data_IF_608706164926
#
_entry.id   IF_608706164926
#
_cell.length_a   1.000
_cell.length_b   1.000
_cell.length_c   1.000
_cell.angle_alpha   90.00
_cell.angle_beta   90.00
_cell.angle_gamma   90.00
#
_symmetry.space_group_name_H-M   'P 1'
#
loop_
_entity.id
_entity.type
_entity.pdbx_description
1 polymer ?
#
# COMPACT_ATOMS: atom_id res chain seq x y z
N UNK A 1 7.11 -11.96 -10.69
CA UNK A 1 6.43 -11.36 -10.66
C UNK A 1 5.43 -10.19 -9.82
N UNK A 2 4.59 -10.30 -9.15
CA UNK A 2 3.91 -9.79 -8.28
C UNK A 2 4.84 -9.24 -6.92
N UNK A 3 5.21 -10.56 -6.26
CA UNK A 3 6.06 -10.31 -5.08
C UNK A 3 7.57 -9.22 -5.46
N UNK A 4 8.07 -9.37 -6.58
CA UNK A 4 9.44 -8.38 -7.41
C UNK A 4 8.86 -6.89 -7.17
N UNK A 5 7.58 -6.78 -7.77
CA UNK A 5 7.14 -5.48 -8.15
C UNK A 5 6.13 -4.33 -6.37
N UNK A 6 6.08 -4.91 -5.81
CA UNK A 6 6.35 -4.86 -4.23
C UNK A 6 7.54 -4.49 -3.79
N UNK A 7 8.32 -5.12 -3.31
CA UNK A 7 9.87 -4.90 -3.21
C UNK A 7 10.20 -3.92 -4.01
N UNK A 8 10.17 -3.35 -5.16
CA UNK A 8 10.85 -3.23 -5.79
C UNK A 8 10.00 -0.96 -5.58
N UNK A 9 8.86 -1.52 -5.43
CA UNK A 9 8.19 -0.29 -4.67
C UNK A 9 8.48 0.56 -3.39
N UNK A 10 8.53 -0.35 -2.50
CA UNK A 10 9.40 -0.11 -1.16
C UNK A 10 10.39 -0.02 -0.84
N UNK A 11 11.04 -0.98 -1.45
CA UNK A 11 12.60 -0.71 -1.22
C UNK A 11 13.30 0.32 -1.09
N UNK A 12 13.33 1.72 -2.04
CA UNK A 12 13.79 2.50 -1.66
C UNK A 12 13.47 3.39 -0.21
N UNK A 13 11.84 3.14 -0.09
CA UNK A 13 11.90 4.01 1.65
C UNK A 13 12.18 3.25 2.78
N UNK A 14 12.81 1.91 2.38
CA UNK A 14 13.42 1.03 3.64
C UNK A 14 14.77 1.76 3.36
N UNK A 15 15.89 1.69 2.25
CA UNK A 15 17.23 1.87 1.96
C UNK A 15 17.22 3.66 2.74
N UNK A 16 16.25 4.51 2.33
CA UNK A 16 15.78 5.56 2.99
C UNK A 16 16.21 5.98 4.17
N UNK A 17 15.63 5.11 4.92
CA UNK A 17 15.00 4.57 6.54
C UNK A 17 16.32 4.06 7.23
N UNK A 18 17.61 3.51 6.47
CA UNK A 18 18.41 2.86 6.69
C UNK A 18 19.06 3.96 6.52
N UNK A 19 19.67 4.54 5.69
CA UNK A 19 20.49 5.58 5.63
C UNK A 19 20.55 6.85 6.62
N UNK A 20 19.12 7.45 7.24
CA UNK A 20 19.17 8.12 8.10
C UNK A 20 19.76 7.79 9.39
N UNK A 21 19.48 6.46 10.08
CA UNK A 21 19.48 5.86 10.87
C UNK A 21 21.21 5.81 10.78
N UNK A 22 21.84 5.67 9.90
CA UNK A 22 23.35 5.40 9.79
C UNK A 22 23.50 6.84 10.07
N UNK A 23 23.09 7.69 9.33
CA UNK A 23 24.02 8.99 10.10
C UNK A 23 23.54 9.61 11.30
N UNK A 24 22.54 8.79 11.81
CA UNK A 24 22.32 9.45 13.29
C UNK A 24 23.49 8.60 14.45
N UNK A 25 23.78 7.22 13.91
CA UNK A 25 24.27 6.83 14.55
C UNK A 25 26.24 7.24 13.99
N UNK A 26 26.29 7.71 13.17
CA UNK A 26 27.61 8.24 12.76
C UNK A 26 27.87 9.66 13.55
N UNK A 27 26.92 9.99 14.15
CA UNK A 27 26.97 11.29 15.42
C UNK A 27 27.70 10.22 16.77
N UNK A 28 26.70 9.34 17.29
CA UNK A 28 27.52 8.85 18.04
C UNK A 28 28.76 8.47 18.02
N UNK A 29 29.17 8.04 17.05
CA UNK A 29 31.00 7.54 16.13
C UNK A 29 31.98 8.91 16.83
N UNK A 30 31.37 10.25 16.49
CA UNK A 30 32.05 11.34 17.06
C UNK A 30 32.50 11.86 18.00
N UNK A 31 31.55 11.12 18.99
CA UNK A 31 32.18 11.39 20.20
C UNK A 31 33.43 11.07 21.20
N UNK A 32 33.67 11.72 21.54
CA UNK A 32 35.62 11.28 22.36
C UNK A 32 35.40 10.76 23.19
N UNK A 33 34.37 9.77 23.80
CA UNK A 33 34.37 8.52 24.65
C UNK A 33 34.68 7.63 23.82
N UNK A 34 35.83 6.68 24.24
CA UNK A 34 36.37 5.57 23.45
C UNK A 34 35.24 4.29 23.12
N UNK A 35 34.51 4.27 24.55
CA UNK A 35 33.95 3.62 24.63
C UNK A 35 32.45 3.59 23.82
N UNK A 36 31.71 4.64 23.12
CA UNK A 36 30.89 5.18 22.50
C UNK A 36 30.84 5.47 21.26
N UNK A 37 32.32 5.69 20.89
CA UNK A 37 33.08 5.17 19.65
C UNK A 37 33.34 4.10 19.27
N UNK A 38 33.63 2.91 19.96
CA UNK A 38 33.45 1.66 19.70
C UNK A 38 31.88 0.92 19.25
N UNK A 39 30.85 1.31 20.35
CA UNK A 39 29.93 0.94 20.15
C UNK A 39 29.11 1.04 18.82
N UNK A 40 29.08 2.95 18.49
CA UNK A 40 28.48 3.33 17.33
C UNK A 40 29.09 2.99 16.37
N UNK A 41 30.45 2.42 15.90
CA UNK A 41 31.01 2.00 14.78
C UNK A 41 30.27 0.44 14.86
N UNK A 42 30.19 0.08 15.39
CA UNK A 42 29.23 -1.83 15.76
C UNK A 42 27.82 -1.31 15.36
N UNK A 43 27.27 -0.22 15.80
CA UNK A 43 25.83 -0.19 15.53
C UNK A 43 25.74 0.32 14.05
N UNK A 44 26.53 1.34 13.53
CA UNK A 44 26.33 1.89 12.06
C UNK A 44 26.76 0.69 11.26
N UNK A 45 27.30 0.06 11.50
CA UNK A 45 27.67 -1.39 10.85
C UNK A 45 26.48 -2.57 10.27
N UNK A 46 25.94 -2.61 12.05
CA UNK A 46 24.94 -3.46 12.40
C UNK A 46 23.91 -2.94 11.52
N UNK A 47 23.26 -1.83 11.35
CA UNK A 47 22.02 -1.56 11.01
C UNK A 47 22.09 -1.25 9.31
N UNK A 48 23.49 -1.31 8.69
CA UNK A 48 23.61 -0.93 7.54
C UNK A 48 23.46 -2.42 6.88
N UNK A 49 24.12 -3.82 7.88
CA UNK A 49 23.71 -4.88 7.51
C UNK A 49 22.81 -5.17 7.71
N UNK A 50 21.95 -4.98 8.12
CA UNK A 50 20.44 -5.64 8.76
C UNK A 50 19.97 -4.63 7.44
N UNK A 51 19.87 -3.45 7.23
CA UNK A 51 18.90 -2.82 6.15
C UNK A 51 18.65 -3.83 4.64
N UNK A 52 20.09 -3.21 4.49
CA UNK A 52 20.32 -3.92 3.39
C UNK A 52 20.73 -5.17 3.11
N UNK A 53 21.14 -6.40 3.90
CA UNK A 53 21.28 -7.72 3.29
C UNK A 53 19.87 -8.38 4.48
N UNK A 54 19.90 -8.15 5.76
CA UNK A 54 18.97 -8.64 6.49
C UNK A 54 17.34 -9.01 5.71
N UNK A 55 17.22 -7.42 5.93
CA UNK A 55 15.79 -7.46 4.86
C UNK A 55 15.41 -7.87 3.89
N UNK A 56 16.23 -7.48 2.52
CA UNK A 56 16.48 -7.81 1.39
C UNK A 56 15.95 -9.28 0.89
N UNK A 57 16.69 -10.33 1.52
CA UNK A 57 16.93 -11.50 1.78
C UNK A 57 15.93 -11.90 2.59
N UNK A 58 16.42 -11.84 3.93
CA UNK A 58 15.49 -12.94 5.47
C UNK A 58 14.31 -12.70 4.63
N UNK A 59 13.57 -11.42 4.77
CA UNK A 59 11.71 -11.00 4.63
C UNK A 59 11.65 -11.96 3.13
N UNK A 60 11.72 -11.93 2.45
CA UNK A 60 11.08 -13.06 1.73
C UNK A 60 11.70 -14.36 1.06
N UNK A 61 12.85 -14.71 2.25
CA UNK A 61 12.82 -15.78 2.31
C UNK A 61 11.86 -16.79 3.27
N UNK A 62 11.85 -15.79 4.49
CA UNK A 62 10.73 -16.01 5.43
C UNK A 62 9.33 -16.04 4.93
N UNK A 63 8.73 -15.08 4.39
CA UNK A 63 7.63 -15.29 3.27
C UNK A 63 7.74 -16.74 2.07
N UNK A 64 8.89 -17.27 2.10
CA UNK A 64 8.69 -18.62 0.99
C UNK A 64 8.50 -19.62 1.59
N UNK A 65 9.00 -19.47 3.28
CA UNK A 65 9.41 -20.69 3.90
C UNK A 65 7.85 -20.69 4.56
N UNK A 66 7.49 -19.82 5.34
CA UNK A 66 5.99 -19.24 6.14
C UNK A 66 4.97 -19.77 5.31
N UNK A 67 5.07 -19.81 4.30
CA UNK A 67 4.07 -19.70 2.97
C UNK A 67 2.68 -19.39 3.36
N UNK A 68 1.44 -20.25 3.54
CA UNK A 68 0.06 -19.96 3.51
C UNK A 68 -0.32 -19.61 4.73
N UNK A 69 0.59 -19.53 5.52
CA UNK A 69 0.47 -18.95 7.02
C UNK A 69 0.51 -17.33 7.45
N UNK A 70 1.34 -16.68 6.88
CA UNK A 70 1.50 -15.46 6.72
C UNK A 70 0.27 -14.20 6.04
N UNK A 71 -0.36 -15.37 5.37
CA UNK A 71 -1.46 -14.68 4.91
C UNK A 71 -3.33 -14.64 4.78
N UNK A 72 -3.65 -14.90 6.34
CA UNK A 72 -4.27 -14.96 7.41
C UNK A 72 -4.76 -13.17 6.82
N UNK A 73 -6.09 -12.49 6.19
CA UNK A 73 -7.02 -13.42 5.90
C UNK A 73 -7.55 -13.82 4.69
N UNK A 74 -8.07 -15.18 4.48
CA UNK A 74 -8.94 -15.37 3.27
C UNK A 74 -10.03 -14.07 2.97
N UNK A 75 -9.87 -13.86 1.70
CA UNK A 75 -11.50 -13.56 0.67
C UNK A 75 -12.06 -12.83 1.25
N UNK A 76 -12.11 -11.52 1.18
CA UNK A 76 -13.31 -10.66 0.86
C UNK A 76 -13.34 -8.88 0.41
N UNK A 77 -12.79 -9.30 -0.81
CA UNK A 77 -13.60 -7.85 -1.66
C UNK A 77 -14.39 -7.82 -2.72
N UNK A 78 -14.01 -9.76 -3.41
CA UNK A 78 -15.34 -9.75 -4.25
C UNK A 78 -16.51 -10.02 -4.06
N UNK A 79 -16.95 -9.94 -2.54
CA UNK A 79 -18.51 -10.37 -1.82
C UNK A 79 -19.12 -8.50 -2.01
N UNK A 80 -18.31 -6.97 -2.09
CA UNK A 80 -19.17 -6.32 -1.98
C UNK A 80 -18.95 -5.43 -3.50
N UNK A 81 -18.40 -6.20 -4.02
CA UNK A 81 -18.49 -5.69 -5.76
C UNK A 81 -20.00 -6.22 -6.42
N UNK A 82 -20.99 -7.24 -5.92
CA UNK A 82 -21.82 -7.66 -6.16
C UNK A 82 -22.92 -7.07 -5.86
N UNK A 83 -22.91 -7.03 -4.54
CA UNK A 83 -23.97 -6.31 -3.83
C UNK A 83 -24.13 -4.85 -4.07
N UNK A 84 -23.31 -4.06 -4.67
CA UNK A 84 -23.53 -2.59 -5.49
C UNK A 84 -24.24 -2.70 -6.89
N UNK A 85 -24.37 -3.88 -7.69
CA UNK A 85 -24.71 -3.75 -9.03
C UNK A 85 -26.51 -4.00 -8.73
N UNK A 86 -26.63 -5.19 -7.91
CA UNK A 86 -28.38 -5.65 -7.62
C UNK A 86 -28.89 -4.34 -7.10
N UNK A 87 -27.93 -3.35 -6.00
CA UNK A 87 -28.65 -1.91 -6.43
C UNK A 87 -29.36 -0.64 -6.65
N UNK A 88 -28.18 -0.69 -7.86
CA UNK A 88 -28.56 0.26 -8.86
C UNK A 88 -29.48 -0.53 -10.19
N UNK A 89 -29.31 -2.04 -10.21
CA UNK A 89 -30.46 -1.97 -11.17
C UNK A 89 -31.91 -2.20 -10.27
N UNK A 90 -31.82 -1.88 -9.18
CA UNK A 90 -33.38 -1.78 -8.49
C UNK A 90 -33.98 -0.42 -8.74
N UNK A 91 -32.54 0.83 -8.16
CA UNK A 91 -32.79 1.92 -8.42
C UNK A 91 -33.15 2.48 -9.93
N UNK A 92 -32.68 1.76 -10.50
CA UNK A 92 -32.99 1.99 -12.18
C UNK A 92 -34.61 1.52 -12.70
N UNK A 93 -34.35 0.36 -12.31
CA UNK A 93 -35.77 0.11 -12.09
C UNK A 93 -37.52 0.80 -11.61
N UNK A 94 -37.19 1.49 -10.38
CA UNK A 94 -37.57 2.53 -9.83
C UNK A 94 -37.76 3.37 -10.30
N UNK A 95 -37.01 4.39 -10.83
CA UNK A 95 -36.97 5.52 -12.00
C UNK A 95 -37.35 5.40 -12.99
N UNK A 96 -37.85 4.38 -13.75
CA UNK A 96 -37.95 3.64 -14.66
C UNK A 96 -39.49 3.90 -15.12
N UNK A 97 -39.94 3.80 -13.89
CA UNK A 97 -41.90 3.28 -13.91
C UNK A 97 -41.92 5.03 -13.06
N UNK A 98 -40.80 5.85 -13.31
CA UNK A 98 -41.38 7.60 -12.68
C UNK A 98 -42.03 7.79 -14.16
N UNK A 99 -43.06 8.34 -13.97
CA UNK A 99 -43.75 9.14 -15.31
C UNK A 99 -42.78 10.47 -15.99
N UNK A 100 -42.18 10.15 -16.59
CA UNK A 100 -41.65 10.84 -17.60
C UNK A 100 -41.99 11.93 -18.22
N UNK A 101 -42.46 13.38 -17.56
CA UNK A 101 -43.70 14.59 -17.50
C UNK A 101 -42.63 15.08 -18.61
N UNK A 102 -42.38 14.72 -19.72
CA UNK A 102 -40.96 15.47 -20.43
C UNK A 102 -41.51 15.59 -21.73
N UNK A 103 -42.95 16.20 -21.93
CA UNK A 103 -43.62 16.76 -23.27
C UNK A 103 -44.17 17.84 -23.18
N UNK A 104 -43.31 19.19 -23.31
CA UNK A 104 -44.14 20.38 -22.94
C UNK A 104 -43.10 20.77 -24.34
N UNK A 105 -42.40 20.32 -25.00
CA UNK A 105 -41.73 20.76 -26.09
C UNK A 105 -42.21 21.03 -27.42
N UNK A 106 -43.28 20.57 -27.26
CA UNK A 106 -43.83 20.15 -29.34
C UNK A 106 -45.32 21.05 -29.60
N UNK A 107 -46.04 22.02 -28.16
CA UNK A 107 -46.77 22.66 -28.67
C UNK A 107 -47.12 24.37 -28.57
N UNK A 108 -45.46 24.92 -29.07
CA UNK A 108 -44.81 26.20 -29.47
C UNK A 108 -44.77 26.61 -30.71
N UNK A 109 -44.94 25.70 -31.53
CA UNK A 109 -44.84 26.08 -33.13
C UNK A 109 -45.64 25.87 -34.28
N UNK A 110 -47.42 25.86 -33.17
CA UNK A 110 -48.34 25.24 -34.67
C UNK A 110 -49.74 26.28 -34.14
N UNK A 111 -49.76 27.69 -33.78
CA UNK A 111 -50.81 28.65 -34.09
C UNK A 111 -50.61 29.84 -33.81
N UNK A 112 -50.51 30.10 -35.54
CA UNK A 112 -50.01 31.49 -36.35
C UNK A 112 -50.72 31.37 -37.46
#
# INVERSE_FOLDING_TARGET
ASIEIGVWKTGSVISMAGVIMAVAFLGLVLTSSPMLNQAGFLLVVAVLLDTFVVRPFMTPALMAILGRWNWWPHKTASVLYDDSRHLLDSERGATSDAPSADDNSSTASSEV
#
